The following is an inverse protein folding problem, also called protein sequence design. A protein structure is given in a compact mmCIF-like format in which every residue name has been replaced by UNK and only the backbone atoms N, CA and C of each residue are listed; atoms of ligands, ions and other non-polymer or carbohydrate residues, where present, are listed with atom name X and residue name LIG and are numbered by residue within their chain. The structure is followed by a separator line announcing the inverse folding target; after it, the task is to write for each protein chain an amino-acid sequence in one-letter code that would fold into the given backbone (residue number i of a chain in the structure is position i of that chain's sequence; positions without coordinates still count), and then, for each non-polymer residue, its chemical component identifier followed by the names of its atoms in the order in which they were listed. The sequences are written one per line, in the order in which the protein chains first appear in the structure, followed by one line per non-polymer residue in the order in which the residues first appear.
data_IF_703393121109
#
_entry.id   IF_703393121109
#
_cell.length_a   1.000
_cell.length_b   1.000
_cell.length_c   1.000
_cell.angle_alpha   90.00
_cell.angle_beta   90.00
_cell.angle_gamma   90.00
#
_symmetry.space_group_name_H-M   'P 1'
#
loop_
_entity.id
_entity.type
_entity.pdbx_description
1 polymer ?
#
# COMPACT_ATOMS: atom_id res chain seq x y z
N UNK A 1 7.08 12.41 -4.43
CA UNK A 1 7.98 12.70 -6.11
C UNK A 1 7.08 12.54 -7.05
N UNK A 2 6.17 11.85 -7.24
CA UNK A 2 5.45 11.52 -8.22
C UNK A 2 4.11 12.53 -8.65
N UNK A 3 3.86 13.76 -8.05
CA UNK A 3 2.95 14.07 -8.20
C UNK A 3 3.33 15.30 -9.29
N UNK A 4 4.43 15.70 -9.78
CA UNK A 4 4.94 16.41 -10.74
C UNK A 4 4.73 16.77 -11.90
N UNK A 5 4.00 15.49 -12.56
CA UNK A 5 3.56 15.06 -13.74
C UNK A 5 4.21 14.63 -14.68
N UNK A 6 5.57 14.50 -14.18
CA UNK A 6 6.72 14.26 -15.87
C UNK A 6 6.89 12.44 -15.80
N UNK A 7 6.04 12.09 -17.04
CA UNK A 7 6.03 10.88 -17.24
C UNK A 7 7.14 9.72 -17.33
N UNK A 8 8.00 11.01 -17.92
CA UNK A 8 9.46 10.19 -18.09
C UNK A 8 10.21 9.83 -16.65
N UNK A 9 9.61 10.53 -16.04
CA UNK A 9 10.40 10.55 -14.18
C UNK A 9 9.88 9.14 -13.48
N UNK A 10 8.46 9.61 -13.92
CA UNK A 10 7.17 8.10 -13.35
C UNK A 10 7.89 6.71 -13.75
N UNK A 11 8.00 6.85 -15.16
CA UNK A 11 8.38 5.46 -15.68
C UNK A 11 9.93 5.31 -15.41
N UNK A 12 11.02 5.95 -14.92
CA UNK A 12 11.88 5.58 -14.47
C UNK A 12 11.66 4.91 -13.11
N UNK A 13 11.23 5.55 -12.17
CA UNK A 13 11.00 5.31 -10.92
C UNK A 13 10.43 3.68 -11.01
N UNK A 14 9.03 3.93 -11.20
CA UNK A 14 8.22 2.59 -11.58
C UNK A 14 9.27 1.20 -11.92
N UNK A 15 10.03 2.02 -12.77
CA UNK A 15 11.11 0.69 -13.48
C UNK A 15 11.66 0.13 -12.30
N UNK A 16 12.42 0.85 -11.35
CA UNK A 16 13.26 0.25 -9.99
C UNK A 16 12.66 -0.29 -9.16
N UNK A 17 10.94 -0.69 -9.34
CA UNK A 17 10.31 -1.86 -8.58
C UNK A 17 10.27 -2.99 -9.30
N UNK A 18 10.67 -3.03 -10.39
CA UNK A 18 10.76 -4.24 -11.35
C UNK A 18 12.28 -5.05 -11.27
N UNK A 19 11.90 -6.11 -12.04
CA UNK A 19 13.14 -6.87 -12.15
C UNK A 19 12.64 -8.51 -13.42
N UNK A 20 13.29 -7.94 -14.28
CA UNK A 20 13.02 -8.58 -15.78
C UNK A 20 11.52 -8.47 -15.66
N UNK A 21 10.87 -7.66 -15.97
CA UNK A 21 9.57 -7.22 -15.93
C UNK A 21 8.64 -7.60 -15.00
N UNK A 22 9.03 -8.32 -13.81
CA UNK A 22 8.15 -8.88 -12.66
C UNK A 22 8.06 -7.37 -11.63
N UNK A 23 7.22 -7.70 -10.52
CA UNK A 23 7.33 -6.84 -9.69
C UNK A 23 7.77 -7.36 -8.45
N UNK A 24 8.90 -6.91 -8.08
CA UNK A 24 9.43 -7.32 -7.09
C UNK A 24 9.05 -6.53 -5.39
N UNK A 25 8.06 -6.98 -4.81
CA UNK A 25 7.17 -6.40 -3.75
C UNK A 25 8.09 -6.38 -2.87
N UNK A 26 9.15 -7.14 -2.29
CA UNK A 26 10.45 -6.43 -1.26
C UNK A 26 10.54 -4.95 -1.50
N UNK A 27 10.73 -4.55 -2.61
CA UNK A 27 11.07 -2.99 -3.01
C UNK A 27 9.68 -2.32 -2.54
N UNK A 28 8.50 -2.52 -3.05
CA UNK A 28 7.71 -1.79 -2.86
C UNK A 28 6.95 -1.60 -1.17
N UNK A 29 7.54 -3.01 -0.38
CA UNK A 29 7.46 -2.56 0.85
C UNK A 29 8.53 -1.65 1.77
N UNK A 30 9.73 -1.54 0.88
CA UNK A 30 10.59 -0.06 1.22
C UNK A 30 10.43 1.06 0.86
N UNK A 31 9.06 1.25 0.60
CA UNK A 31 8.74 2.58 -0.03
C UNK A 31 8.17 3.40 1.61
N UNK A 32 8.89 4.25 1.31
CA UNK A 32 9.09 5.14 3.13
C UNK A 32 7.36 5.61 3.17
N UNK A 33 7.09 5.54 4.51
CA UNK A 33 5.24 5.69 5.09
C UNK A 33 4.82 7.11 4.96
N UNK A 34 5.57 8.26 5.17
CA UNK A 34 5.14 9.61 4.46
C UNK A 34 4.95 9.58 2.82
N UNK A 35 5.46 9.20 1.72
CA UNK A 35 5.02 8.56 0.67
C UNK A 35 3.59 7.65 0.51
N UNK A 36 3.24 6.84 1.29
CA UNK A 36 2.19 6.24 1.15
C UNK A 36 1.05 6.80 1.03
N UNK A 37 -0.13 6.39 0.00
CA UNK A 37 -1.81 6.96 0.71
C UNK A 37 -2.02 7.25 1.23
N UNK A 38 -2.25 6.59 3.03
CA UNK A 38 -2.68 6.68 3.83
C UNK A 38 -2.14 8.32 4.70
N UNK A 39 -0.71 8.34 4.29
CA UNK A 39 0.03 9.67 4.95
C UNK A 39 -0.35 10.83 3.94
N UNK A 40 -0.07 10.54 2.42
CA UNK A 40 -0.39 11.89 1.52
C UNK A 40 -1.68 11.99 1.66
N UNK A 41 -2.95 11.42 2.10
CA UNK A 41 -4.30 11.92 2.00
C UNK A 41 -5.20 12.48 3.59
N UNK A 42 -3.84 12.83 4.69
CA UNK A 42 -3.81 13.15 5.77
C UNK A 42 -4.84 14.59 5.86
N UNK A 43 -3.96 15.34 4.60
CA UNK A 43 -4.68 16.50 4.44
C UNK A 43 -5.63 16.58 3.11
N UNK A 44 -6.52 17.83 3.58
CA UNK A 44 -7.58 17.63 2.44
C UNK A 44 -7.26 17.87 0.71
N UNK A 45 -5.62 19.04 0.46
CA UNK A 45 -5.17 19.23 -0.15
C UNK A 45 -4.55 17.97 -0.95
N UNK A 46 -3.87 16.68 -0.06
CA UNK A 46 -3.35 15.67 -0.44
C UNK A 46 -4.14 15.07 -1.45
N UNK A 47 -5.32 14.93 -0.52
CA UNK A 47 -6.45 13.86 -0.90
C UNK A 47 -6.80 14.35 -1.85
N UNK A 48 -6.99 15.54 -2.83
CA UNK A 48 -7.65 16.37 -3.97
C UNK A 48 -6.08 15.23 -5.06
N UNK A 49 -4.81 15.37 -4.33
CA UNK A 49 -3.88 15.27 -5.36
C UNK A 49 -3.68 13.82 -5.71
N UNK A 50 -3.56 12.83 -4.43
CA UNK A 50 -3.73 11.25 -4.74
C UNK A 50 -4.60 11.11 -5.72
N UNK A 51 -6.49 11.75 -5.42
CA UNK A 51 -7.25 11.54 -6.37
C UNK A 51 -6.96 11.67 -7.45
N UNK A 52 -6.78 13.22 -7.70
CA UNK A 52 -6.27 13.42 -9.28
C UNK A 52 -5.14 12.30 -9.66
N UNK A 53 -4.21 12.03 -9.36
CA UNK A 53 -3.03 11.47 -9.90
C UNK A 53 -3.65 9.78 -10.22
N UNK A 54 -4.58 9.44 -8.98
CA UNK A 54 -5.02 8.09 -9.07
C UNK A 54 -5.73 7.73 -10.49
N UNK A 55 -6.54 9.10 -10.82
CA UNK A 55 -7.88 9.35 -11.46
C UNK A 55 -7.38 9.32 -12.80
N UNK A 56 -6.33 9.99 -13.40
CA UNK A 56 -5.29 10.07 -14.36
C UNK A 56 -4.83 8.88 -14.60
N UNK A 57 -4.55 8.18 -13.62
CA UNK A 57 -3.92 6.69 -14.10
C UNK A 57 -4.58 5.79 -14.43
N UNK A 58 -5.39 5.79 -13.81
CA UNK A 58 -6.63 4.80 -14.41
C UNK A 58 -7.48 5.21 -15.47
N UNK A 59 -7.79 6.64 -15.98
CA UNK A 59 -8.13 6.99 -17.24
C UNK A 59 -7.44 6.69 -18.12
N UNK A 60 -5.87 6.96 -18.17
CA UNK A 60 -5.13 6.37 -18.80
C UNK A 60 -4.91 4.42 -18.86
N UNK A 61 -4.93 3.72 -17.63
CA UNK A 61 -5.28 2.47 -17.39
C UNK A 61 -6.35 1.58 -18.83
N UNK A 62 -7.75 2.51 -18.32
CA UNK A 62 -8.78 2.28 -19.55
C UNK A 62 -8.80 2.85 -20.66
N UNK A 63 -8.17 3.76 -21.25
CA UNK A 63 -7.53 4.07 -22.52
C UNK A 63 -7.18 2.95 -23.41
N UNK A 64 -5.72 2.41 -22.61
CA UNK A 64 -5.05 1.48 -23.10
C UNK A 64 -5.61 -0.10 -23.30
N UNK A 65 -6.55 -0.83 -22.16
CA UNK A 65 -7.22 -1.63 -22.70
C UNK A 65 -8.05 -1.62 -23.61
N UNK A 66 -8.65 -2.87 -24.23
CA UNK A 66 -9.51 -3.16 -25.01
C UNK A 66 -10.74 -3.80 -24.74
N UNK A 67 -11.65 -2.86 -23.90
CA UNK A 67 -12.89 -3.15 -23.23
C UNK A 67 -14.14 -2.48 -24.30
N UNK A 68 -14.97 -3.48 -24.92
CA UNK A 68 -16.61 -2.76 -25.61
C UNK A 68 -17.14 -1.93 -24.93
N UNK A 69 -17.36 -1.55 -23.46
CA UNK A 69 -17.48 -0.46 -22.62
C UNK A 69 -16.11 -0.41 -21.58
N UNK A 70 -16.09 0.85 -22.02
CA UNK A 70 -15.63 1.81 -20.89
C UNK A 70 -16.00 2.61 -20.19
N UNK A 71 -15.64 2.37 -18.59
CA UNK A 71 -16.23 3.09 -17.27
C UNK A 71 -16.15 4.57 -17.46
N UNK A 72 -17.18 5.77 -17.18
CA UNK A 72 -17.35 7.10 -17.19
C UNK A 72 -16.33 7.70 -16.25
N UNK A 73 -16.63 8.69 -16.46
CA UNK A 73 -15.33 9.64 -15.42
C UNK A 73 -15.71 9.57 -14.03
N UNK A 74 -16.95 9.32 -13.90
CA UNK A 74 -17.47 9.38 -12.38
C UNK A 74 -17.03 8.34 -12.12
N UNK A 75 -17.56 6.98 -12.50
CA UNK A 75 -16.94 5.97 -11.95
C UNK A 75 -15.64 5.36 -11.80
N UNK A 76 -14.44 6.53 -13.06
CA UNK A 76 -13.12 6.16 -12.68
C UNK A 76 -12.48 7.27 -11.20
N UNK A 77 -13.29 8.06 -11.05
CA UNK A 77 -13.29 9.01 -9.77
C UNK A 77 -13.48 7.94 -8.79
N UNK A 78 -14.37 7.34 -8.92
CA UNK A 78 -15.72 6.91 -7.61
C UNK A 78 -14.37 5.26 -7.23
N UNK A 79 -14.01 4.64 -8.67
CA UNK A 79 -12.81 3.97 -8.21
C UNK A 79 -11.65 4.52 -7.40
N UNK A 80 -11.35 5.51 -7.74
CA UNK A 80 -9.90 5.95 -7.23
C UNK A 80 -10.27 6.18 -5.72
N UNK A 81 -11.39 6.95 -5.21
CA UNK A 81 -11.68 7.03 -3.69
C UNK A 81 -11.88 6.08 -3.36
N UNK A 82 -12.59 4.99 -3.54
CA UNK A 82 -12.49 3.64 -3.10
C UNK A 82 -11.17 2.75 -2.44
N UNK A 83 -10.31 2.84 -4.19
CA UNK A 83 -8.98 2.68 -3.32
C UNK A 83 -8.60 3.44 -2.01
N UNK A 84 -8.35 4.69 -2.19
CA UNK A 84 -7.69 5.55 -1.03
C UNK A 84 -8.60 5.30 -0.01
N UNK A 85 -9.84 4.95 0.06
CA UNK A 85 -10.32 4.44 1.64
C UNK A 85 -9.85 3.50 1.82
N UNK A 86 -10.03 2.29 1.07
CA UNK A 86 -8.97 0.70 0.91
C UNK A 86 -7.64 1.34 1.66
N UNK A 87 -6.94 1.81 0.89
CA UNK A 87 -5.37 1.63 1.18
C UNK A 87 -4.85 2.39 3.05
N UNK A 88 -5.89 2.39 4.01
CA UNK A 88 -5.91 2.63 4.89
C UNK A 88 -5.46 1.51 6.00
N UNK A 89 -6.13 0.01 5.31
CA UNK A 89 -6.03 -0.88 5.63
C UNK A 89 -4.73 -2.28 5.74
N UNK A 90 -3.79 -1.75 4.43
CA UNK A 90 -2.58 -2.54 4.56
C UNK A 90 -1.77 -1.52 3.85
N UNK A 91 -1.73 -0.34 4.56
CA UNK A 91 -0.66 1.15 3.74
C UNK A 91 -0.34 1.10 1.87
N UNK A 92 -0.94 1.09 1.43
CA UNK A 92 -0.73 1.44 0.26
C UNK A 92 -0.20 2.46 -0.14
N UNK A 93 0.71 2.49 -1.54
CA UNK A 93 1.04 3.42 -1.87
C UNK A 93 0.76 3.73 -3.13
N UNK A 94 0.67 5.05 -3.87
CA UNK A 94 0.59 5.06 -4.84
C UNK A 94 1.22 4.42 -6.55
N UNK A 95 2.61 3.71 -6.17
CA UNK A 95 3.04 2.94 -7.11
C UNK A 95 2.26 1.96 -6.83
N UNK A 96 2.14 1.24 -5.78
CA UNK A 96 1.34 0.07 -5.77
C UNK A 96 0.56 -0.10 -6.78
N UNK A 97 -0.57 0.57 -6.50
CA UNK A 97 -1.45 0.93 -7.98
C UNK A 97 -1.09 0.90 -9.00
N UNK A 98 -0.10 1.91 -9.45
CA UNK A 98 0.60 1.77 -10.70
C UNK A 98 1.00 0.67 -11.60
N UNK A 99 1.90 -0.04 -10.66
CA UNK A 99 2.20 -0.93 -10.43
C UNK A 99 1.32 -2.08 -10.74
N UNK A 100 0.44 -2.43 -10.77
CA UNK A 100 -0.74 -3.28 -10.80
C UNK A 100 -1.43 -2.91 -12.13
N UNK A 101 -1.15 -1.65 -12.12
CA UNK A 101 -2.41 -1.45 -13.46
C UNK A 101 -1.46 -1.39 -14.66
N UNK A 102 0.13 -1.38 -14.31
CA UNK A 102 1.04 -1.44 -15.60
C UNK A 102 1.28 -3.54 -15.55
N UNK A 103 0.93 -3.76 -14.73
CA UNK A 103 0.65 -5.28 -14.93
C UNK A 103 -0.12 -5.89 -15.48
N UNK A 104 -1.43 -4.98 -15.00
CA UNK A 104 -3.24 -5.67 -15.98
C UNK A 104 -2.45 -5.29 -17.74
N UNK A 105 -2.18 -4.22 -17.32
CA UNK A 105 -1.79 -3.76 -19.11
C UNK A 105 -0.96 -5.10 -19.93
N UNK A 106 -0.11 -5.38 -18.91
CA UNK A 106 0.90 -6.34 -20.17
C UNK A 106 0.21 -7.98 -19.84
N UNK A 107 -0.88 -8.09 -19.29
CA UNK A 107 -1.68 -9.42 -19.12
C UNK A 107 -1.39 -10.64 -18.13
N UNK A 108 -1.01 -9.88 -17.30
CA UNK A 108 -0.06 -10.96 -15.93
C UNK A 108 -1.84 -11.62 -15.42
N UNK A 109 -2.77 -10.61 -15.65
CA UNK A 109 -4.08 -11.50 -15.21
C UNK A 109 -4.71 -12.04 -15.72
N UNK A 110 -4.46 -12.92 -16.63
CA UNK A 110 -5.15 -13.49 -17.80
C UNK A 110 -5.95 -12.51 -19.22
N UNK A 111 -6.33 -12.93 -20.32
CA UNK A 111 -5.86 -12.56 -21.31
C UNK A 111 -8.30 -12.55 -21.19
N UNK A 112 -9.11 -11.80 -20.29
CA UNK A 112 -10.28 -11.83 -20.66
C UNK A 112 -11.26 -10.88 -19.88
N UNK A 113 -11.54 -9.27 -20.73
CA UNK A 113 -12.51 -8.59 -20.53
C UNK A 113 -12.69 -7.73 -22.16
N UNK A 114 -13.18 -8.47 -22.97
CA UNK A 114 -13.83 -8.08 -24.02
C UNK A 114 -15.10 -7.27 -23.87
N UNK A 115 -16.02 -7.42 -22.72
CA UNK A 115 -16.85 -6.87 -22.69
C UNK A 115 -16.82 -5.68 -21.78
N UNK A 116 -16.83 -5.66 -20.42
CA UNK A 116 -16.55 -4.96 -19.43
C UNK A 116 -15.65 -4.82 -18.22
N UNK A 117 -14.83 -4.35 -17.51
CA UNK A 117 -14.30 -4.75 -16.39
C UNK A 117 -15.02 -3.93 -15.47
N UNK A 118 -16.08 -4.35 -14.63
CA UNK A 118 -16.57 -3.72 -13.47
C UNK A 118 -16.01 -3.34 -12.15
N UNK A 119 -15.94 -2.46 -11.21
CA UNK A 119 -15.04 -2.12 -10.23
C UNK A 119 -15.27 -3.69 -9.45
N UNK A 120 -16.11 -4.34 -8.91
CA UNK A 120 -16.08 -6.03 -8.50
C UNK A 120 -14.76 -6.67 -8.80
N UNK A 121 -15.01 -6.80 -10.19
CA UNK A 121 -13.70 -7.52 -10.63
C UNK A 121 -11.87 -6.50 -10.70
N UNK A 122 -12.08 -5.32 -10.46
CA UNK A 122 -11.15 -4.72 -10.38
C UNK A 122 -10.96 -5.14 -9.18
N UNK A 123 -11.05 -5.06 -7.97
CA UNK A 123 -11.18 -4.94 -6.85
C UNK A 123 -10.68 -6.39 -6.33
N UNK A 124 -11.54 -7.41 -7.14
CA UNK A 124 -10.65 -9.01 -7.13
C UNK A 124 -9.44 -9.05 -7.62
N UNK A 125 -9.05 -8.55 -8.41
CA UNK A 125 -7.51 -8.66 -9.52
C UNK A 125 -6.58 -8.08 -8.33
N UNK A 126 -6.79 -6.56 -7.91
CA UNK A 126 -5.90 -6.01 -7.07
C UNK A 126 -6.23 -6.68 -5.64
N UNK A 127 -6.77 -7.29 -4.80
CA UNK A 127 -6.77 -8.03 -4.44
C UNK A 127 -5.73 -9.26 -4.57
N UNK A 128 -5.61 -9.84 -5.30
CA UNK A 128 -5.04 -10.85 -5.82
C UNK A 128 -3.10 -9.86 -5.75
N UNK A 129 -3.04 -8.84 -6.12
CA UNK A 129 -1.62 -7.85 -5.83
C UNK A 129 -1.74 -7.69 -4.30
N UNK A 130 -2.25 -6.92 -3.58
CA UNK A 130 -2.62 -6.77 -2.20
C UNK A 130 -1.76 -7.92 -0.96
N UNK A 131 -2.49 -9.29 -1.55
CA UNK A 131 -2.58 -10.80 -0.87
C UNK A 131 -0.68 -11.09 -1.37
N UNK A 132 0.03 -10.98 -2.38
CA UNK A 132 1.40 -11.00 -3.02
C UNK A 132 1.84 -10.29 -2.33
N UNK A 133 1.93 -8.64 -1.63
CA UNK A 133 2.19 -7.73 -1.17
C UNK A 133 2.17 -8.27 0.61
N UNK A 134 1.14 -8.90 0.94
CA UNK A 134 1.09 -9.30 2.07
C UNK A 134 2.03 -10.43 2.53
N UNK A 135 2.07 -11.73 1.76
CA UNK A 135 2.87 -12.98 1.42
C UNK A 135 4.47 -12.58 1.32
N UNK A 136 5.18 -11.31 0.77
CA UNK A 136 5.64 -10.59 0.73
C UNK A 136 6.53 -10.52 2.22
N UNK A 137 5.44 -9.73 2.59
CA UNK A 137 6.00 -9.00 4.17
C UNK A 137 6.04 -10.05 5.10
N UNK A 138 4.81 -11.36 5.18
CA UNK A 138 5.38 -12.74 6.67
C UNK A 138 6.65 -13.08 6.19
N UNK A 139 6.95 -13.23 4.75
CA UNK A 139 8.20 -13.83 4.15
C UNK A 139 9.73 -13.15 4.77
N UNK A 140 9.29 -11.39 4.71
CA UNK A 140 10.33 -11.06 4.91
C UNK A 140 10.79 -10.71 6.75
N UNK A 141 9.60 -11.12 7.20
CA UNK A 141 9.40 -11.03 8.72
C UNK A 141 10.25 -12.14 9.09
N UNK A 142 9.58 -13.42 8.55
CA UNK A 142 9.98 -14.90 8.96
C UNK A 142 11.64 -14.54 8.46
N UNK A 143 12.19 -14.36 8.05
CA UNK A 143 13.67 -13.84 6.96
C UNK A 143 14.56 -13.44 8.54
N UNK A 144 13.83 -12.27 8.92
CA UNK A 144 14.62 -11.94 9.90
C UNK A 144 14.36 -12.40 10.95
N UNK A 145 13.27 -12.75 11.70
CA UNK A 145 13.39 -13.69 12.83
C UNK A 145 13.78 -14.58 13.03
N UNK A 146 14.38 -15.70 11.64
CA UNK A 146 15.49 -16.57 11.13
C UNK A 146 16.91 -16.38 11.50
N UNK A 147 16.82 -14.80 11.30
CA UNK A 147 18.31 -14.76 11.06
C UNK A 147 18.43 -13.98 12.95
N UNK A 148 17.81 -13.65 13.38
CA UNK A 148 18.08 -13.38 14.63
C UNK A 148 18.00 -14.66 15.70
N UNK A 149 17.24 -15.15 15.22
CA UNK A 149 17.47 -16.86 16.33
C UNK A 149 19.07 -17.34 15.79
N UNK A 150 19.72 -17.29 14.99
CA UNK A 150 20.69 -17.42 14.27
C UNK A 150 21.80 -17.35 15.03
N UNK A 151 22.06 -15.82 15.67
CA UNK A 151 22.82 -14.78 15.61
C UNK A 151 22.86 -15.24 17.13
N UNK A 152 22.09 -15.95 17.97
CA UNK A 152 22.18 -16.10 19.44
C UNK A 152 21.76 -15.71 20.43
N UNK A 153 21.54 -16.06 21.33
CA UNK A 153 20.52 -16.06 22.66
C UNK A 153 21.03 -14.67 23.63
N UNK A 154 21.82 -13.91 23.00
CA UNK A 154 22.41 -13.10 24.49
C UNK A 154 22.08 -11.80 24.45
N UNK A 155 20.42 -11.22 23.51
CA UNK A 155 20.14 -10.25 23.71
C UNK A 155 18.68 -10.95 23.36
N UNK A 156 17.87 -11.45 24.48
CA UNK A 156 16.77 -12.99 24.20
C UNK A 156 15.36 -11.72 25.10
N UNK A 157 15.95 -10.65 25.30
CA UNK A 157 15.06 -9.18 25.82
C UNK A 157 14.40 -8.60 25.17
N UNK A 158 14.58 -8.19 23.96
CA UNK A 158 14.12 -7.31 23.30
C UNK A 158 14.56 -7.96 21.76
N UNK A 159 13.21 -8.45 20.82
CA UNK A 159 12.81 -8.50 19.46
C UNK A 159 13.15 -7.06 18.79
N UNK A 160 13.96 -6.36 17.71
CA UNK A 160 14.17 -5.56 17.51
C UNK A 160 13.07 -5.01 16.46
N UNK A 161 12.10 -3.67 16.40
CA UNK A 161 11.30 -3.58 15.21
C UNK A 161 11.81 -3.97 14.02
N UNK A 162 10.87 -4.41 13.18
CA UNK A 162 11.32 -4.73 12.02
C UNK A 162 11.83 -3.26 11.22
N UNK A 163 13.22 -3.61 10.56
CA UNK A 163 13.82 -2.49 9.53
C UNK A 163 14.44 -3.07 8.40
N UNK A 164 13.36 -2.66 7.30
CA UNK A 164 13.67 -2.29 6.26
C UNK A 164 15.30 -1.79 6.47
N UNK A 165 15.69 -2.76 5.08
CA UNK A 165 17.22 -2.38 4.72
C UNK A 165 17.74 -0.75 4.59
N UNK A 166 16.54 0.25 4.60
CA UNK A 166 16.77 1.31 4.70
C UNK A 166 16.82 2.31 5.78
N UNK A 167 16.41 1.77 7.02
CA UNK A 167 16.35 2.41 8.60
C UNK A 167 15.17 2.58 8.78
N UNK A 168 13.71 2.44 7.79
CA UNK A 168 12.78 2.65 8.37
C UNK A 168 11.95 1.89 9.56
N UNK A 169 11.83 2.38 10.15
CA UNK A 169 11.08 1.34 11.76
C UNK A 169 9.43 0.99 10.94
N UNK A 170 9.20 -0.32 10.88
CA UNK A 170 8.20 -0.70 10.88
C UNK A 170 6.72 0.39 11.74
N UNK A 171 6.55 1.25 11.51
CA UNK A 171 5.98 2.42 11.72
C UNK A 171 4.47 1.77 12.53
N UNK A 172 3.72 0.43 11.76
CA UNK A 172 2.57 -0.27 12.08
C UNK A 172 2.92 -0.83 13.20
N UNK A 173 3.80 -1.47 13.76
CA UNK A 173 3.79 -1.80 15.09
C UNK A 173 3.60 -0.79 16.50
N UNK A 174 4.70 0.52 16.15
CA UNK A 174 4.72 1.94 16.39
C UNK A 174 2.96 2.48 17.08
N UNK A 175 2.52 1.98 15.79
CA UNK A 175 0.86 2.63 15.84
C UNK A 175 -0.22 1.66 16.24
N UNK A 176 0.31 0.69 16.23
CA UNK A 176 -0.54 -0.08 17.18
C UNK A 176 -0.36 -0.41 18.74
N UNK A 177 1.70 -0.02 19.19
CA UNK A 177 1.75 0.22 20.36
C UNK A 177 1.59 1.43 21.05
N UNK A 178 0.78 2.59 20.02
CA UNK A 178 0.55 4.15 20.40
C UNK A 178 -0.79 4.01 21.45
N UNK A 179 -1.31 3.40 20.11
CA UNK A 179 -3.01 3.32 20.08
C UNK A 179 -3.58 2.22 21.41
N UNK A 180 -2.80 1.39 21.42
CA UNK A 180 -2.95 0.59 22.65
C UNK A 180 -2.55 0.80 24.02
N UNK A 181 -1.40 1.84 24.35
CA UNK A 181 -1.14 2.60 25.45
C UNK A 181 -2.23 3.81 25.60
N UNK A 182 -2.63 4.58 24.61
CA UNK A 182 -3.68 5.61 24.87
C UNK A 182 -5.38 4.84 25.10
N UNK A 183 -5.07 3.82 25.03
CA UNK A 183 -6.65 2.84 25.48
C UNK A 183 -6.80 2.47 27.04
N UNK A 184 -5.25 2.05 27.71
CA UNK A 184 -5.20 1.57 29.05
C UNK A 184 -4.97 3.08 29.87
N UNK A 185 -4.72 4.25 29.40
CA UNK A 185 -4.65 5.88 29.94
C UNK A 185 -6.16 6.00 30.48
N UNK A 186 -6.73 5.79 29.54
CA UNK A 186 -8.48 5.79 30.37
C UNK A 186 -9.54 5.33 31.28
N UNK A 187 -8.91 3.81 31.52
CA UNK A 187 -9.56 3.39 32.37
C UNK A 187 -8.84 3.42 33.59
N UNK A 188 -7.53 3.39 34.56
CA UNK A 188 -7.61 4.04 35.91
C UNK A 188 -7.83 4.96 36.63
N UNK A 189 -8.87 6.38 35.78
CA UNK A 189 -9.57 7.01 36.89
C UNK A 189 -10.62 7.02 37.31
N UNK A 190 -11.02 5.67 37.08
CA UNK A 190 -12.91 5.28 37.26
C UNK A 190 -12.53 4.47 39.09
N UNK A 191 -12.11 4.44 39.74
CA UNK A 191 -11.67 3.52 41.30
C UNK A 191 -11.02 4.33 42.52
N UNK A 192 -11.75 4.78 43.27
CA UNK A 192 -11.23 5.53 44.23
C UNK A 192 -11.71 6.78 44.68
N UNK A 193 -12.74 6.83 45.06
CA UNK A 193 -13.06 7.90 45.95
C UNK A 193 -14.35 7.32 46.62
N UNK A 194 -14.44 6.48 47.47
CA UNK A 194 -15.19 6.28 48.73
C UNK A 194 -14.02 6.16 50.24
N UNK A 195 -14.52 6.99 51.42
CA UNK A 195 -14.05 6.78 52.68
C UNK A 195 -13.07 7.88 52.86
N UNK A 196 -13.67 9.19 54.23
CA UNK A 196 -13.18 10.30 54.38
C UNK A 196 -14.43 10.96 54.79
#
# INVERSE_FOLDING_TARGET
MLLSGNRIEHLAELSSFRDRGEVVMRRTLQIPADERIPMLTQTKEGRVQVLTALSASLKSFYENISLKEKPDEYDIVLLASQIIDESHSDNLSVQDVLLFLGDFLRGKYGPTYYNKLDMPTFFNRFENYRQKRHEELLRAREEQQAQYKAMGRENAGYAPPFKLEDGTLDLMQTFYEEQAAHHIVTNDDADGKDAG
#
